data_IF_626940886439
#
_entry.id   IF_626940886439
#
_cell.length_a   1.000
_cell.length_b   1.000
_cell.length_c   1.000
_cell.angle_alpha   90.00
_cell.angle_beta   90.00
_cell.angle_gamma   90.00
#
_symmetry.space_group_name_H-M   'P 1'
#
loop_
_entity.id
_entity.type
_entity.pdbx_description
1 polymer ?
#
# COMPACT_ATOMS: atom_id res chain seq x y z
N UNK A 1 62.01 -43.51 -47.80
CA UNK A 1 61.07 -44.69 -47.72
C UNK A 1 60.01 -43.92 -46.65
N UNK A 2 59.08 -44.14 -47.29
CA UNK A 2 57.48 -43.93 -47.02
C UNK A 2 56.97 -42.72 -46.27
N UNK A 3 56.13 -41.94 -46.12
CA UNK A 3 54.75 -41.71 -46.98
C UNK A 3 53.42 -40.93 -46.28
N UNK A 4 52.95 -40.27 -46.80
CA UNK A 4 51.39 -39.80 -47.25
C UNK A 4 51.19 -39.13 -46.20
N UNK A 5 50.37 -37.94 -46.54
CA UNK A 5 49.06 -37.51 -46.45
C UNK A 5 48.32 -36.64 -45.34
N UNK A 6 47.04 -35.98 -45.25
CA UNK A 6 46.67 -34.82 -46.03
C UNK A 6 45.49 -33.85 -45.20
N UNK A 7 45.05 -33.26 -45.56
CA UNK A 7 43.79 -32.07 -45.18
C UNK A 7 44.08 -31.65 -44.30
N UNK A 8 43.82 -30.08 -44.67
CA UNK A 8 42.62 -28.97 -44.49
C UNK A 8 42.58 -29.11 -42.81
N UNK A 9 41.97 -28.03 -42.28
CA UNK A 9 41.23 -26.95 -41.97
C UNK A 9 41.06 -25.67 -41.90
N UNK A 10 40.24 -24.87 -42.12
CA UNK A 10 40.13 -23.37 -41.95
C UNK A 10 39.25 -23.24 -40.50
N UNK A 11 40.44 -23.00 -39.06
CA UNK A 11 39.26 -22.52 -38.19
C UNK A 11 38.85 -21.08 -37.95
N UNK A 12 37.58 -20.74 -38.36
CA UNK A 12 37.48 -19.39 -37.95
C UNK A 12 37.30 -18.89 -36.54
N UNK A 13 37.90 -17.58 -36.59
CA UNK A 13 38.17 -17.11 -35.31
C UNK A 13 36.71 -16.62 -34.99
N UNK A 14 36.16 -16.81 -34.06
CA UNK A 14 34.93 -16.52 -33.08
C UNK A 14 35.65 -15.49 -31.81
N UNK A 15 35.39 -14.35 -31.85
CA UNK A 15 35.96 -13.51 -30.45
C UNK A 15 34.53 -13.17 -29.73
N UNK A 16 34.85 -13.62 -28.54
CA UNK A 16 34.44 -13.27 -27.56
C UNK A 16 35.06 -12.83 -26.13
N UNK A 17 34.57 -11.16 -26.03
CA UNK A 17 35.23 -10.02 -25.26
C UNK A 17 35.25 -10.67 -24.31
N UNK A 18 35.83 -10.88 -23.17
CA UNK A 18 35.33 -10.98 -22.26
C UNK A 18 35.05 -8.92 -21.47
N UNK A 19 33.89 -8.48 -20.57
CA UNK A 19 33.58 -7.17 -20.25
C UNK A 19 33.44 -7.59 -18.98
N UNK A 20 34.47 -7.66 -18.10
CA UNK A 20 34.40 -7.37 -16.87
C UNK A 20 34.11 -5.56 -16.32
N UNK A 21 32.72 -6.05 -16.39
CA UNK A 21 31.94 -4.55 -15.68
C UNK A 21 32.81 -4.18 -14.14
N UNK A 22 33.38 -3.04 -14.03
CA UNK A 22 33.87 -2.96 -12.60
C UNK A 22 33.08 -2.10 -12.38
N UNK A 23 32.56 -2.24 -11.28
CA UNK A 23 31.20 -2.17 -10.27
C UNK A 23 31.60 -0.92 -9.50
N UNK A 24 31.31 0.33 -9.74
CA UNK A 24 31.73 1.53 -8.91
C UNK A 24 30.89 1.77 -7.81
N UNK A 25 31.28 1.95 -6.83
CA UNK A 25 31.10 1.62 -4.96
C UNK A 25 30.13 2.64 -4.77
N UNK A 26 29.79 3.60 -5.72
CA UNK A 26 29.15 4.80 -5.15
C UNK A 26 28.07 5.23 -5.39
N UNK A 27 26.71 4.16 -5.44
CA UNK A 27 25.50 4.13 -5.17
C UNK A 27 24.88 3.75 -3.72
N UNK A 28 24.94 4.51 -3.09
CA UNK A 28 23.69 4.62 -1.94
C UNK A 28 22.39 4.48 -2.33
N UNK A 29 22.21 3.73 -2.24
CA UNK A 29 20.76 2.98 -3.06
C UNK A 29 19.77 3.78 -2.72
N UNK A 30 19.55 5.05 -3.63
CA UNK A 30 17.94 5.57 -3.56
C UNK A 30 17.02 4.51 -3.54
N UNK A 31 16.54 3.86 -2.96
CA UNK A 31 15.73 2.32 -2.82
C UNK A 31 14.43 3.24 -3.45
N UNK A 32 13.92 3.70 -4.88
CA UNK A 32 13.03 3.93 -5.32
C UNK A 32 12.16 2.87 -4.89
N UNK A 33 10.85 3.72 -4.23
CA UNK A 33 9.82 2.66 -4.14
C UNK A 33 9.48 2.19 -4.73
N UNK A 34 8.98 0.79 -4.62
CA UNK A 34 8.31 -0.27 -5.90
C UNK A 34 6.76 0.53 -6.16
N UNK A 35 6.44 0.90 -7.01
CA UNK A 35 5.03 1.73 -7.16
C UNK A 35 3.82 0.48 -7.84
N UNK A 36 3.04 0.64 -7.47
CA UNK A 36 2.27 -0.73 -7.67
C UNK A 36 1.28 -0.03 -8.30
N UNK A 37 0.49 -1.03 -9.65
CA UNK A 37 -1.00 -0.39 -10.56
C UNK A 37 -1.97 -0.98 -9.21
N UNK A 38 -2.93 -0.39 -9.86
CA UNK A 38 -4.49 -0.90 -9.35
C UNK A 38 -4.48 -2.52 -9.46
N UNK A 39 -4.90 -3.12 -8.49
CA UNK A 39 -4.43 -4.62 -8.30
C UNK A 39 -3.48 -5.56 -8.07
N UNK A 40 -2.45 -4.54 -8.90
CA UNK A 40 -0.99 -5.67 -7.87
C UNK A 40 -0.90 -5.68 -6.62
N UNK A 41 0.18 -6.62 -6.37
CA UNK A 41 0.75 -7.08 -4.93
C UNK A 41 1.97 -6.70 -4.96
N UNK A 42 2.64 -6.95 -3.58
CA UNK A 42 4.08 -6.92 -3.75
C UNK A 42 3.96 -7.74 -1.90
N UNK A 43 5.35 -8.99 -2.16
CA UNK A 43 5.50 -9.48 -0.67
C UNK A 43 6.43 -8.30 -0.26
N UNK A 44 5.93 -8.09 1.16
CA UNK A 44 6.70 -7.11 2.04
C UNK A 44 7.78 -8.08 2.61
N UNK A 45 7.42 -9.22 3.10
CA UNK A 45 8.42 -9.90 3.50
C UNK A 45 9.72 -10.32 2.54
N UNK A 46 9.61 -10.59 1.44
CA UNK A 46 10.60 -10.49 0.20
C UNK A 46 11.33 -9.24 -0.13
N UNK A 47 10.85 -8.29 -0.19
CA UNK A 47 11.39 -7.02 -0.50
C UNK A 47 12.06 -6.52 1.19
N UNK A 48 11.97 -6.53 2.09
CA UNK A 48 12.65 -6.14 3.28
C UNK A 48 11.98 -7.10 4.50
N UNK A 49 12.92 -8.21 4.46
CA UNK A 49 12.78 -9.55 5.80
C UNK A 49 12.22 -9.07 6.74
N UNK A 50 13.31 -7.76 7.03
CA UNK A 50 12.77 -7.28 8.92
C UNK A 50 12.33 -6.44 8.89
N UNK A 51 11.47 -6.69 8.13
CA UNK A 51 10.26 -5.27 8.10
C UNK A 51 8.71 -6.21 9.10
N UNK A 52 9.09 -5.39 10.34
CA UNK A 52 8.13 -5.85 11.27
C UNK A 52 7.19 -5.07 11.59
N UNK A 53 7.23 -3.44 11.65
CA UNK A 53 6.57 -2.59 11.73
C UNK A 53 6.45 -1.97 10.55
N UNK A 54 5.06 -1.38 10.34
CA UNK A 54 4.57 -0.42 8.92
C UNK A 54 4.52 1.34 9.63
N UNK A 55 4.72 1.78 8.97
CA UNK A 55 3.49 3.07 8.55
C UNK A 55 3.04 2.90 7.11
N UNK A 56 1.75 3.03 7.07
CA UNK A 56 0.91 2.96 6.35
C UNK A 56 0.77 4.43 6.08
N UNK A 57 1.34 5.29 5.14
CA UNK A 57 1.10 6.55 4.68
C UNK A 57 0.13 6.96 3.76
N UNK A 58 -1.10 7.76 3.85
CA UNK A 58 -2.07 8.11 3.44
C UNK A 58 -1.97 9.35 2.70
N UNK A 59 -2.33 10.07 1.38
CA UNK A 59 -2.19 11.43 1.52
C UNK A 59 -3.04 12.07 0.22
N UNK A 60 -3.46 13.05 0.24
CA UNK A 60 -4.32 13.71 -1.07
C UNK A 60 -4.22 14.99 -0.80
N UNK A 61 -4.79 15.78 -1.84
CA UNK A 61 -4.95 17.10 -1.95
C UNK A 61 -6.05 17.46 -2.31
N UNK A 62 -6.50 18.23 -1.59
CA UNK A 62 -8.05 18.96 -2.16
C UNK A 62 -7.99 19.77 -3.44
N UNK A 63 -9.24 19.98 -4.54
CA UNK A 63 -8.83 20.36 -5.52
C UNK A 63 -10.09 21.28 -4.97
N UNK A 64 -9.76 22.50 -5.31
CA UNK A 64 -9.73 23.86 -4.53
C UNK A 64 -10.59 24.57 -5.42
N UNK A 65 -11.93 23.70 -6.07
CA UNK A 65 -12.71 23.76 -6.91
C UNK A 65 -14.25 24.58 -5.97
N UNK A 66 -14.49 23.99 -4.75
CA UNK A 66 -16.04 23.90 -4.36
C UNK A 66 -15.78 24.86 -3.03
N UNK A 67 -14.73 25.18 -2.49
CA UNK A 67 -14.81 26.18 -1.53
C UNK A 67 -15.27 25.75 -0.17
N UNK A 68 -15.55 24.08 -0.15
CA UNK A 68 -15.90 23.48 1.16
C UNK A 68 -14.37 22.49 1.36
N UNK A 69 -13.97 22.26 2.54
CA UNK A 69 -13.59 21.73 3.17
C UNK A 69 -13.52 20.07 3.48
N UNK A 70 -12.55 19.35 2.78
CA UNK A 70 -12.65 18.13 2.62
C UNK A 70 -12.06 17.38 3.62
N UNK A 71 -13.21 16.83 4.67
CA UNK A 71 -12.64 15.81 5.88
C UNK A 71 -13.01 14.31 5.07
N UNK A 72 -11.55 13.71 4.51
CA UNK A 72 -10.88 12.91 4.59
C UNK A 72 -10.66 11.70 5.56
N UNK A 73 -11.93 10.68 5.77
CA UNK A 73 -11.58 9.93 7.29
C UNK A 73 -10.68 8.79 6.65
N UNK A 74 -9.64 8.22 7.27
CA UNK A 74 -9.03 6.95 7.14
C UNK A 74 -9.46 5.90 8.22
N UNK A 75 -9.69 4.90 7.75
CA UNK A 75 -9.97 3.70 8.88
C UNK A 75 -9.62 2.56 8.57
N UNK A 76 -9.60 1.54 9.60
CA UNK A 76 -8.87 0.25 9.34
C UNK A 76 -9.90 -0.85 9.43
N UNK A 77 -9.89 -1.88 9.11
CA UNK A 77 -10.92 -2.91 9.59
C UNK A 77 -9.53 -4.82 9.28
N UNK A 78 -9.47 -5.01 10.55
CA UNK A 78 -8.70 -6.22 10.80
C UNK A 78 -9.59 -7.40 10.79
N UNK A 79 -9.36 -8.14 9.21
CA UNK A 79 -10.47 -9.11 9.01
C UNK A 79 -10.34 -10.60 9.08
N UNK A 80 -10.77 -11.60 9.47
CA UNK A 80 -10.33 -12.94 9.80
C UNK A 80 -10.55 -13.75 8.33
N UNK A 81 -10.25 -14.63 8.21
CA UNK A 81 -10.48 -15.61 6.82
C UNK A 81 -11.89 -15.34 6.40
N UNK A 82 -12.78 -15.06 6.99
CA UNK A 82 -13.82 -14.73 6.26
C UNK A 82 -14.74 -13.31 5.96
N UNK A 83 -13.43 -12.43 5.60
CA UNK A 83 -13.03 -11.35 5.79
C UNK A 83 -14.18 -10.52 6.38
N UNK A 84 -14.17 -10.59 7.42
CA UNK A 84 -15.02 -10.00 8.61
C UNK A 84 -14.03 -9.70 9.77
N UNK A 85 -14.81 -8.45 10.46
CA UNK A 85 -14.10 -8.04 11.49
C UNK A 85 -14.40 -9.43 12.73
N UNK A 86 -14.24 -9.63 13.96
CA UNK A 86 -14.45 -10.48 14.99
C UNK A 86 -15.47 -9.79 15.82
N UNK A 87 -15.18 -8.26 16.05
CA UNK A 87 -16.40 -7.51 16.79
C UNK A 87 -15.80 -5.66 16.45
N UNK A 88 -16.00 -4.99 17.59
CA UNK A 88 -16.29 -3.76 17.01
C UNK A 88 -14.25 -3.67 17.10
N UNK A 89 -14.11 -3.62 18.28
CA UNK A 89 -12.53 -3.63 18.09
C UNK A 89 -11.27 -3.91 17.36
N UNK A 90 -11.62 -4.77 16.20
CA UNK A 90 -11.08 -4.78 15.16
C UNK A 90 -11.42 -3.32 13.90
N UNK A 91 -12.07 -2.59 13.89
CA UNK A 91 -12.49 -1.52 13.21
C UNK A 91 -11.90 -0.26 14.09
N UNK A 92 -10.61 -0.08 13.65
CA UNK A 92 -10.10 1.37 14.28
C UNK A 92 -9.87 2.39 13.20
N UNK A 93 -10.37 3.29 13.94
CA UNK A 93 -10.50 4.97 12.86
C UNK A 93 -10.46 6.39 13.99
N UNK A 94 -10.95 7.25 14.11
CA UNK A 94 -10.79 8.32 14.77
C UNK A 94 -11.14 8.15 16.32
N UNK A 95 -12.21 7.80 16.17
CA UNK A 95 -13.62 7.52 17.50
C UNK A 95 -12.54 6.23 18.69
N UNK A 96 -11.54 5.32 17.54
CA UNK A 96 -11.25 4.22 18.06
C UNK A 96 -9.73 3.87 17.55
N UNK A 97 -8.78 5.24 18.28
CA UNK A 97 -7.75 4.83 17.71
C UNK A 97 -6.56 3.40 17.46
N UNK A 98 -6.55 2.50 18.22
CA UNK A 98 -5.83 1.32 18.63
C UNK A 98 -6.48 0.39 18.43
N UNK A 99 -6.35 -0.65 18.52
CA UNK A 99 -6.77 -2.10 18.45
C UNK A 99 -6.44 -2.58 19.79
N UNK A 100 -7.09 -3.66 20.50
CA UNK A 100 -6.96 -3.70 21.77
C UNK A 100 -5.54 -4.26 22.48
N UNK A 101 -4.85 -5.24 21.15
CA UNK A 101 -3.23 -5.68 21.36
C UNK A 101 -2.46 -4.71 20.76
N UNK A 102 -2.60 -3.06 20.73
CA UNK A 102 -1.62 -2.55 19.89
C UNK A 102 -0.85 -2.82 18.40
N UNK A 103 -1.35 -3.42 17.79
CA UNK A 103 -0.97 -4.09 16.47
C UNK A 103 -1.09 -3.45 15.51
N UNK A 104 -2.28 -2.40 15.71
CA UNK A 104 -2.85 -1.18 14.82
C UNK A 104 -3.22 -0.01 15.66
N UNK A 105 -2.50 1.06 14.91
CA UNK A 105 -2.73 2.79 15.67
C UNK A 105 -2.48 3.56 15.24
N UNK A 106 -3.97 4.46 14.67
CA UNK A 106 -4.22 5.53 13.63
C UNK A 106 -3.34 6.39 14.33
N UNK A 107 -2.90 7.33 14.21
CA UNK A 107 -1.78 8.33 14.88
C UNK A 107 -2.41 9.86 15.00
N UNK A 108 -3.62 10.01 14.45
CA UNK A 108 -4.49 11.12 14.28
C UNK A 108 -5.22 11.75 13.04
N UNK A 109 -6.26 12.02 13.57
CA UNK A 109 -6.72 12.76 11.75
C UNK A 109 -6.64 14.16 11.33
N UNK A 110 -6.23 14.11 10.15
CA UNK A 110 -5.84 15.40 9.60
C UNK A 110 -7.31 15.79 8.81
N UNK A 111 -8.12 17.03 9.17
CA UNK A 111 -9.46 17.19 8.55
C UNK A 111 -8.81 18.44 7.37
N UNK A 112 -7.89 18.54 7.25
CA UNK A 112 -7.96 19.56 5.91
C UNK A 112 -6.84 19.27 4.76
N UNK A 113 -6.32 18.19 4.88
CA UNK A 113 -4.94 17.54 4.04
C UNK A 113 -4.00 18.95 3.84
N UNK A 114 -4.11 19.51 4.70
CA UNK A 114 -2.67 20.56 4.45
C UNK A 114 -1.43 20.28 5.25
N UNK A 115 -0.45 20.11 3.96
CA UNK A 115 0.98 19.98 4.07
C UNK A 115 1.42 18.91 2.84
N UNK A 116 3.22 19.26 3.08
CA UNK A 116 3.30 17.76 2.34
C UNK A 116 3.84 17.00 2.79
N UNK A 117 3.09 15.50 2.19
CA UNK A 117 3.37 14.16 2.76
C UNK A 117 2.19 13.34 2.49
N UNK A 118 2.42 12.58 3.78
CA UNK A 118 0.83 11.97 4.24
C UNK A 118 0.11 12.60 5.75
N UNK A 119 -1.14 12.55 5.04
CA UNK A 119 -1.96 13.59 5.62
C UNK A 119 -2.54 12.59 7.22
N UNK A 120 -2.38 11.41 6.57
CA UNK A 120 -3.18 10.50 7.94
C UNK A 120 -1.53 8.95 7.36
N UNK A 121 -1.40 8.63 8.48
CA UNK A 121 -0.49 7.51 9.40
C UNK A 121 -1.11 6.64 10.45
N UNK A 122 -0.98 5.66 9.48
CA UNK A 122 -1.89 4.20 10.32
C UNK A 122 -0.35 3.20 10.90
N UNK A 123 0.11 3.15 11.87
CA UNK A 123 0.75 2.63 12.06
C UNK A 123 0.26 0.91 12.31
N UNK A 124 1.14 -0.21 12.02
CA UNK A 124 0.95 -1.27 11.96
C UNK A 124 1.98 -2.19 12.34
N UNK A 125 2.08 -2.79 13.57
CA UNK A 125 3.30 -4.11 14.25
C UNK A 125 2.72 -5.47 14.05
N UNK A 126 3.60 -5.68 12.94
CA UNK A 126 2.98 -7.38 12.24
C UNK A 126 2.99 -8.43 13.30
N UNK A 127 4.11 -8.00 13.98
CA UNK A 127 4.29 -8.92 15.01
C UNK A 127 3.31 -9.24 16.22
N UNK A 128 2.30 -8.34 16.25
CA UNK A 128 1.30 -8.18 17.26
C UNK A 128 -0.15 -9.12 16.60
N UNK A 129 -0.17 -9.24 15.40
CA UNK A 129 -1.26 -9.16 14.74
C UNK A 129 -1.97 -10.70 15.20
N UNK A 130 -2.91 -10.63 15.27
CA UNK A 130 -3.58 -12.06 15.71
C UNK A 130 -3.85 -13.30 14.75
N UNK A 131 -3.68 -14.40 15.34
CA UNK A 131 -3.15 -15.63 14.13
C UNK A 131 -4.54 -15.77 13.34
N UNK A 132 -5.46 -15.06 13.73
CA UNK A 132 -6.93 -15.25 13.13
C UNK A 132 -7.33 -14.22 12.43
N UNK A 133 -6.09 -13.04 12.39
CA UNK A 133 -6.77 -11.92 11.31
C UNK A 133 -5.73 -12.27 10.03
N UNK A 134 -6.57 -12.66 9.26
CA UNK A 134 -5.74 -12.56 7.65
C UNK A 134 -5.42 -10.89 6.66
N UNK A 135 -6.24 -10.51 7.37
CA UNK A 135 -5.97 -8.87 6.60
C UNK A 135 -6.43 -7.72 7.52
N UNK A 136 -5.58 -6.69 7.26
CA UNK A 136 -5.50 -5.84 7.44
C UNK A 136 -6.09 -4.36 6.36
N UNK A 137 -7.70 -4.15 5.77
CA UNK A 137 -7.97 -3.30 4.94
C UNK A 137 -7.89 -1.48 5.45
N UNK A 138 -6.85 -0.95 4.62
CA UNK A 138 -7.13 0.73 4.84
C UNK A 138 -8.15 0.88 3.39
N UNK A 139 -9.02 1.85 4.44
CA UNK A 139 -10.45 2.43 3.81
C UNK A 139 -10.23 4.25 3.82
N UNK A 140 -10.56 4.92 3.43
CA UNK A 140 -11.02 6.07 3.26
C UNK A 140 -12.35 6.83 2.67
N UNK A 141 -12.96 7.49 3.53
CA UNK A 141 -14.17 7.96 3.27
C UNK A 141 -14.31 9.56 3.42
N UNK A 142 -15.01 10.12 2.78
CA UNK A 142 -15.34 11.79 2.81
C UNK A 142 -16.23 12.04 3.96
N UNK A 143 -16.30 12.34 4.97
CA UNK A 143 -17.38 13.24 5.84
C UNK A 143 -18.51 13.39 5.38
N UNK A 144 -19.76 13.32 5.67
CA UNK A 144 -20.57 14.09 5.38
C UNK A 144 -20.69 14.42 3.94
N UNK A 145 -20.35 13.38 3.26
CA UNK A 145 -19.96 13.26 1.43
C UNK A 145 -21.17 13.87 0.87
N UNK A 146 -22.39 13.25 1.24
CA UNK A 146 -23.27 13.64 0.69
C UNK A 146 -24.41 14.89 1.08
N UNK A 147 -24.07 15.61 2.27
CA UNK A 147 -24.62 17.03 2.36
C UNK A 147 -23.40 17.81 1.69
N UNK A 148 -22.09 17.59 1.72
CA UNK A 148 -21.62 18.16 1.40
C UNK A 148 -21.54 18.25 -0.65
N UNK A 149 -22.14 17.56 -0.85
CA UNK A 149 -22.01 16.60 -2.37
C UNK A 149 -20.68 16.95 -2.85
N UNK A 150 -19.99 15.96 -2.25
CA UNK A 150 -18.18 15.74 -2.04
C UNK A 150 -18.38 14.30 -2.64
N UNK A 151 -17.33 14.21 -3.23
CA UNK A 151 -16.69 12.58 -3.96
C UNK A 151 -15.37 12.83 -4.26
N UNK A 152 -14.89 11.45 -3.97
CA UNK A 152 -13.40 10.68 -4.26
C UNK A 152 -12.93 11.81 -6.03
N UNK A 153 -13.81 12.25 -6.94
CA UNK A 153 -13.76 12.75 -8.12
C UNK A 153 -13.12 13.64 -7.86
N UNK A 154 -13.33 14.61 -7.13
CA UNK A 154 -13.22 16.23 -6.76
C UNK A 154 -11.84 16.03 -5.63
N UNK A 155 -10.98 15.04 -5.50
CA UNK A 155 -9.43 14.69 -4.85
C UNK A 155 -8.58 14.32 -5.76
N UNK A 156 -7.75 14.79 -5.33
CA UNK A 156 -6.26 15.02 -6.30
C UNK A 156 -5.05 14.65 -5.84
N UNK A 157 -4.50 13.49 -6.33
CA UNK A 157 -2.83 13.29 -5.82
C UNK A 157 -3.32 12.26 -4.69
N UNK A 158 -4.50 11.23 -4.72
CA UNK A 158 -4.39 10.62 -3.45
C UNK A 158 -3.67 9.27 -3.57
N UNK A 159 -3.23 8.71 -2.53
CA UNK A 159 -1.85 7.69 -2.38
C UNK A 159 -2.09 7.09 -1.26
N UNK A 160 -1.71 5.93 -1.63
CA UNK A 160 -1.54 4.82 -0.27
C UNK A 160 0.06 4.28 -0.51
N UNK A 161 0.51 4.58 1.02
CA UNK A 161 2.20 3.87 0.77
C UNK A 161 2.30 3.53 2.07
N UNK A 162 3.63 2.11 1.93
CA UNK A 162 3.75 1.70 3.12
C UNK A 162 5.60 1.87 3.54
N UNK A 163 6.05 2.25 4.71
CA UNK A 163 6.87 2.98 4.96
C UNK A 163 7.42 1.61 5.87
N UNK A 164 9.27 1.11 6.00
CA UNK A 164 9.52 0.53 7.09
C UNK A 164 9.62 1.70 8.68
N UNK A 165 8.77 1.53 9.64
CA UNK A 165 9.15 2.30 10.69
C UNK A 165 10.49 2.37 11.29
N UNK A 166 11.28 1.23 11.23
CA UNK A 166 12.32 0.94 11.87
C UNK A 166 13.72 1.98 11.08
N UNK A 167 13.33 1.56 9.47
CA UNK A 167 14.43 2.44 8.81
C UNK A 167 13.98 3.71 7.70
N UNK A 168 12.65 3.72 7.84
CA UNK A 168 12.02 5.01 7.15
C UNK A 168 12.19 4.82 5.51
N UNK A 169 12.49 3.78 5.57
CA UNK A 169 12.85 3.42 3.71
C UNK A 169 11.22 2.94 3.14
N UNK A 170 11.10 3.78 2.18
CA UNK A 170 9.20 3.83 1.57
C UNK A 170 9.65 1.83 0.91
N UNK A 171 8.97 0.92 1.05
CA UNK A 171 8.77 0.00 0.52
C UNK A 171 7.81 -0.24 -0.72
N UNK A 172 6.74 0.40 -0.43
CA UNK A 172 5.67 0.39 -1.89
C UNK A 172 5.00 1.81 -2.01
N UNK A 173 4.29 1.90 -3.12
CA UNK A 173 3.27 3.40 -3.11
C UNK A 173 2.43 2.51 -4.01
N UNK A 174 1.12 3.02 -3.81
CA UNK A 174 -0.04 3.31 -5.28
C UNK A 174 -0.74 4.52 -5.07
N UNK A 175 -0.51 4.96 -6.14
CA UNK A 175 -1.12 6.59 -6.01
C UNK A 175 -2.38 6.24 -7.23
N UNK A 176 -3.80 6.89 -6.57
CA UNK A 176 -4.92 6.48 -7.55
C UNK A 176 -5.23 7.07 -8.71
N UNK A 177 -5.13 7.06 -9.41
CA UNK A 177 -5.07 7.39 -11.30
C UNK A 177 -6.34 7.32 -11.36
N UNK A 178 -7.94 7.14 -11.27
CA UNK A 178 -8.76 6.79 -11.46
C UNK A 178 -9.70 7.81 -11.32
N UNK A 179 -10.81 8.35 -11.83
CA UNK A 179 -12.03 9.27 -11.53
C UNK A 179 -13.30 8.87 -10.80
N UNK A 180 -12.73 8.99 -9.46
CA UNK A 180 -13.98 8.04 -8.87
C UNK A 180 -15.08 8.99 -8.56
N UNK A 181 -15.65 9.36 -9.70
CA UNK A 181 -17.14 10.65 -9.68
C UNK A 181 -18.05 10.50 -9.36
N UNK A 182 -18.58 9.05 -7.92
CA UNK A 182 -19.89 8.97 -7.51
C UNK A 182 -19.42 7.94 -6.39
N UNK A 183 -18.16 8.15 -6.12
CA UNK A 183 -17.39 7.26 -4.94
C UNK A 183 -17.83 8.13 -3.81
N UNK A 184 -17.56 8.04 -2.30
CA UNK A 184 -18.03 8.51 -1.22
C UNK A 184 -16.46 7.20 -0.61
N UNK A 185 -16.54 6.19 -0.68
CA UNK A 185 -15.97 5.84 0.22
C UNK A 185 -14.84 4.69 -0.75
N UNK A 186 -13.70 4.40 -0.18
CA UNK A 186 -12.74 3.76 -1.00
C UNK A 186 -11.61 2.99 -0.69
N UNK A 187 -11.32 1.92 -0.57
CA UNK A 187 -10.30 0.88 -0.41
C UNK A 187 -9.14 1.17 -0.87
N UNK A 188 -8.19 1.30 -0.50
CA UNK A 188 -6.86 2.23 -0.89
C UNK A 188 -6.18 1.07 -1.13
N UNK A 189 -6.11 -0.04 -0.33
CA UNK A 189 -5.15 -1.49 0.02
C UNK A 189 -5.27 -2.15 1.09
N UNK A 190 -4.82 -3.40 1.10
CA UNK A 190 -4.68 -4.26 2.06
C UNK A 190 -3.65 -4.69 2.40
N UNK A 191 -3.07 -4.95 3.10
CA UNK A 191 -2.16 -5.79 4.00
C UNK A 191 -2.78 -7.01 4.41
N UNK A 192 -2.10 -8.38 4.16
CA UNK A 192 -2.53 -9.56 4.39
C UNK A 192 -1.46 -10.68 3.95
N UNK A 193 -2.11 -11.80 4.94
CA UNK A 193 -1.24 -12.58 5.16
C UNK A 193 -1.37 -13.92 3.60
N UNK A 194 -0.26 -14.64 3.17
CA UNK A 194 -0.80 -15.21 2.27
C UNK A 194 0.83 -16.38 2.38
N UNK A 195 0.16 -17.42 2.16
CA UNK A 195 0.98 -18.67 2.67
C UNK A 195 2.40 -18.24 3.69
N UNK A 196 2.14 -17.95 4.63
CA UNK A 196 2.85 -17.40 5.98
C UNK A 196 3.53 -16.21 6.04
N UNK A 197 3.55 -15.20 4.83
CA UNK A 197 4.22 -14.06 4.34
C UNK A 197 3.76 -12.90 4.42
N UNK A 198 3.50 -11.79 4.56
CA UNK A 198 3.16 -10.77 4.63
C UNK A 198 3.23 -10.21 3.43
N UNK A 199 2.07 -9.44 2.85
CA UNK A 199 2.13 -9.05 1.32
C UNK A 199 1.40 -7.76 1.37
N UNK A 200 1.67 -6.83 0.36
CA UNK A 200 0.44 -5.23 0.11
C UNK A 200 0.23 -5.67 -1.25
N UNK A 201 -1.58 -5.31 -0.90
CA UNK A 201 -1.91 -5.37 -2.56
C UNK A 201 -2.75 -3.72 -2.98
N UNK A 202 -2.57 -3.25 -4.09
CA UNK A 202 -3.08 -1.83 -4.54
C UNK A 202 -4.73 -2.37 -4.83
N UNK A 203 -5.51 -1.89 -3.95
CA UNK A 203 -6.99 -2.38 -4.51
C UNK A 203 -7.65 -0.83 -5.01
N UNK A 204 -7.53 -0.06 -4.74
CA UNK A 204 -8.07 1.06 -5.87
C UNK A 204 -9.92 1.11 -5.69
N UNK A 205 -10.76 0.21 -5.12
CA UNK A 205 -11.80 0.46 -4.93
C UNK A 205 -12.83 0.91 -4.45
N UNK A 206 -13.66 1.82 -4.85
CA UNK A 206 -14.58 2.74 -4.54
C UNK A 206 -15.74 2.18 -4.49
N UNK A 207 -16.95 2.77 -3.60
CA UNK A 207 -17.90 2.60 -3.25
C UNK A 207 -19.21 3.45 -2.76
N UNK A 208 -20.32 3.58 -3.19
CA UNK A 208 -21.14 4.28 -2.97
C UNK A 208 -21.66 3.99 -1.51
N UNK A 209 -21.96 4.98 -0.50
CA UNK A 209 -22.89 5.00 1.10
C UNK A 209 -22.16 5.01 1.98
N UNK A 210 -20.38 5.72 1.68
CA UNK A 210 -19.79 6.38 2.74
C UNK A 210 -19.15 5.03 3.90
N UNK A 211 -18.75 5.35 4.74
CA UNK A 211 -18.16 4.66 6.03
C UNK A 211 -19.74 3.62 6.51
N UNK A 212 -20.67 4.01 6.27
CA UNK A 212 -21.60 2.98 6.76
C UNK A 212 -21.89 1.50 5.64
N UNK A 213 -21.43 1.64 4.28
CA UNK A 213 -21.30 0.72 3.35
C UNK A 213 -20.02 -0.27 3.58
N UNK A 214 -18.61 0.57 4.02
CA UNK A 214 -17.99 -0.40 4.37
C UNK A 214 -17.98 -1.06 6.12
N UNK A 215 -18.60 -0.67 7.05
CA UNK A 215 -18.94 -1.22 8.08
C UNK A 215 -20.11 -2.56 7.95
N UNK A 216 -20.99 -2.50 6.83
CA UNK A 216 -21.92 -3.26 6.77
C UNK A 216 -21.24 -4.59 5.52
N UNK A 217 -20.09 -4.07 4.91
CA UNK A 217 -19.14 -4.71 4.42
C UNK A 217 -18.42 -5.90 5.08
N UNK A 218 -17.95 -5.52 6.31
CA UNK A 218 -16.45 -6.04 6.70
C UNK A 218 -17.21 -6.49 8.20
N UNK A 219 -19.15 -6.13 8.44
CA UNK A 219 -19.74 -6.86 9.57
C UNK A 219 -19.30 -6.42 10.78
N UNK A 220 -19.12 -4.91 10.61
CA UNK A 220 -19.30 -4.00 11.90
C UNK A 220 -21.38 -3.96 12.57
N UNK A 221 -21.39 -3.81 13.40
CA UNK A 221 -22.42 -3.48 14.13
C UNK A 221 -22.55 -2.31 14.04
N UNK A 222 -23.45 -1.22 13.18
CA UNK A 222 -23.75 -0.21 13.62
C UNK A 222 -25.36 0.24 14.00
#
# INVERSE_FOLDING_TARGET
MVSRHFWSDIAFFMIIGASALLINSNNKDNLMALSLNKGGNLSLTKTDPNLTKLLIGLGWDERATSGAEFDLDASVFLLNNAGKVRGDHDFIFYNQLKSDNGAVEHTGDNRTGEGDGDDEVIKVNLTQVPADIDKIVVTVTIHDAATRNQNFGQVANAFIRVVNEDTGTEVVRFDLAEDYSVETAMVFGEVYRHNGEWKFRAVGQGYSGGLQAMCQQYGVDI
#
